data_IF_776495574811
#
_entry.id   IF_776495574811
#
_cell.length_a   1.000
_cell.length_b   1.000
_cell.length_c   1.000
_cell.angle_alpha   90.00
_cell.angle_beta   90.00
_cell.angle_gamma   90.00
#
_symmetry.space_group_name_H-M   'P 1'
#
loop_
_entity.id
_entity.type
_entity.pdbx_description
1 polymer ?
#
# COMPACT_ATOMS: atom_id res chain seq x y z
N UNK A 1 -16.11 0.22 1.89
CA UNK A 1 -15.45 -0.23 2.28
C UNK A 1 -14.17 -0.34 2.10
N UNK A 2 -13.48 0.24 1.16
CA UNK A 2 -11.89 -0.70 0.43
C UNK A 2 -10.87 -0.35 1.63
N UNK A 3 -11.11 -0.24 2.62
CA UNK A 3 -10.00 -0.26 3.10
C UNK A 3 -9.69 -2.03 4.37
N UNK A 4 -10.43 -2.64 4.54
CA UNK A 4 -11.06 -3.53 5.49
C UNK A 4 -10.50 -5.32 4.84
N UNK A 5 -9.60 -5.03 3.54
CA UNK A 5 -9.50 -6.73 3.34
C UNK A 5 -8.26 -7.04 2.50
N UNK A 6 -7.26 -6.34 2.74
CA UNK A 6 -6.00 -6.85 1.92
C UNK A 6 -4.61 -6.19 2.90
N UNK A 7 -4.33 -6.60 4.34
CA UNK A 7 -3.46 -7.31 4.94
C UNK A 7 -2.21 -6.30 5.35
N UNK A 8 -2.30 -6.13 6.43
CA UNK A 8 -1.06 -6.13 7.45
C UNK A 8 -1.77 -6.49 9.59
N UNK A 9 -1.32 -7.36 9.43
CA UNK A 9 -1.48 -8.52 11.31
C UNK A 9 -0.88 -6.93 12.03
N UNK A 10 -0.33 -5.69 11.00
CA UNK A 10 1.11 -4.78 11.50
C UNK A 10 -0.43 -3.29 12.77
N UNK A 11 -0.87 -3.45 13.81
CA UNK A 11 -1.50 -2.14 14.36
C UNK A 11 -1.16 -0.95 14.20
N UNK A 12 0.43 -0.69 14.17
CA UNK A 12 0.97 0.46 13.97
C UNK A 12 1.59 0.94 12.26
N UNK A 13 0.78 0.28 11.39
CA UNK A 13 0.73 1.09 10.26
C UNK A 13 -0.63 0.49 9.42
N UNK A 14 -0.55 1.79 8.48
CA UNK A 14 -1.72 1.70 7.32
C UNK A 14 -1.29 1.31 6.57
N UNK A 15 -1.87 -0.05 5.68
CA UNK A 15 -1.06 -0.52 4.76
C UNK A 15 -2.53 -0.92 3.96
N UNK A 16 -2.15 -0.52 2.44
CA UNK A 16 -2.95 -0.85 1.25
C UNK A 16 -1.93 -1.40 0.12
N UNK A 17 -2.40 -2.18 -0.38
CA UNK A 17 -1.86 -3.17 -1.43
C UNK A 17 -2.66 -3.45 -2.64
N UNK A 18 -1.98 -2.54 -4.15
CA UNK A 18 -3.19 -3.13 -5.31
C UNK A 18 -2.02 -2.70 -6.84
N UNK A 19 -2.62 -3.68 -7.17
CA UNK A 19 -1.63 -3.79 -8.84
C UNK A 19 -2.71 -2.12 -9.75
N UNK A 20 -3.95 -1.47 -9.07
CA UNK A 20 -4.61 -0.84 -10.40
C UNK A 20 -3.94 0.16 -9.56
N UNK A 21 -3.79 1.49 -10.80
CA UNK A 21 -2.87 3.00 -10.86
C UNK A 21 -4.13 3.91 -10.25
N UNK A 22 -4.85 3.42 -10.53
CA UNK A 22 -6.73 4.27 -10.06
C UNK A 22 -6.76 4.14 -8.46
N UNK A 23 -6.96 2.86 -8.32
CA UNK A 23 -6.93 2.94 -7.05
C UNK A 23 -6.10 3.51 -5.84
N UNK A 24 -4.18 2.59 -5.99
CA UNK A 24 -3.28 3.64 -5.92
C UNK A 24 -3.44 5.06 -5.49
N UNK A 25 -3.49 5.91 -6.63
CA UNK A 25 -3.88 7.56 -6.49
C UNK A 25 -4.94 7.44 -5.55
N UNK A 26 -5.94 7.27 -6.09
CA UNK A 26 -7.28 7.50 -4.58
C UNK A 26 -6.63 7.35 -3.20
N UNK A 27 -6.18 6.42 -3.13
CA UNK A 27 -5.87 6.05 -1.63
C UNK A 27 -4.34 6.83 -1.20
N UNK A 28 -3.83 7.54 -1.95
CA UNK A 28 -2.42 7.92 -1.99
C UNK A 28 -3.20 9.80 -1.11
N UNK A 29 -4.02 9.95 -2.39
CA UNK A 29 -5.01 11.52 -2.09
C UNK A 29 -5.54 11.58 -1.02
N UNK A 30 -5.81 10.19 -0.25
CA UNK A 30 -6.93 10.46 0.25
C UNK A 30 -6.15 10.61 1.97
N UNK A 31 -5.39 9.55 1.68
CA UNK A 31 -3.99 10.12 3.42
C UNK A 31 -3.11 11.13 3.04
N UNK A 32 -3.02 11.74 2.39
CA UNK A 32 -2.43 13.56 2.20
C UNK A 32 -3.54 14.18 2.22
N UNK A 33 -4.69 14.23 1.66
CA UNK A 33 -5.56 15.36 1.65
C UNK A 33 -6.57 15.31 2.71
N UNK A 34 -7.27 13.90 3.20
CA UNK A 34 -8.35 13.88 3.99
C UNK A 34 -7.39 13.78 5.93
N UNK A 35 -6.53 12.70 5.35
CA UNK A 35 -5.87 12.31 7.11
C UNK A 35 -4.46 13.13 7.09
N UNK A 36 -4.05 14.65 5.92
CA UNK A 36 -3.18 14.91 6.39
C UNK A 36 -1.53 14.24 6.22
N UNK A 37 -1.35 12.89 6.24
CA UNK A 37 -0.40 12.69 6.10
C UNK A 37 0.69 13.37 5.27
N UNK A 38 1.80 13.38 5.53
CA UNK A 38 3.57 14.01 4.71
C UNK A 38 4.05 12.86 3.97
N UNK A 39 3.89 13.28 2.65
CA UNK A 39 4.99 12.49 1.43
C UNK A 39 5.77 11.71 2.10
N UNK A 40 6.60 12.39 3.09
CA UNK A 40 7.89 11.48 3.83
C UNK A 40 7.50 10.37 4.38
N UNK A 41 6.57 10.15 5.02
CA UNK A 41 5.80 9.16 6.08
C UNK A 41 5.49 7.83 5.12
N UNK A 42 5.21 8.19 3.65
CA UNK A 42 4.54 7.36 2.73
C UNK A 42 5.82 6.27 2.29
N UNK A 43 6.00 4.85 2.90
CA UNK A 43 6.97 4.11 1.98
C UNK A 43 6.13 3.27 1.11
N UNK A 44 6.59 2.66 0.02
CA UNK A 44 6.41 1.35 -0.91
C UNK A 44 7.05 0.88 -0.73
N UNK A 45 6.31 -0.81 -0.68
CA UNK A 45 6.49 -1.83 -1.07
C UNK A 45 6.17 -2.45 -2.73
N UNK A 46 7.18 -3.07 -3.81
CA UNK A 46 6.83 -3.26 -4.50
C UNK A 46 6.90 -5.27 -4.91
N UNK A 47 5.89 -5.78 -4.88
CA UNK A 47 5.65 -7.37 -5.54
C UNK A 47 5.81 -7.48 -6.96
N UNK A 48 6.94 -8.03 -7.62
CA UNK A 48 6.95 -8.10 -8.90
C UNK A 48 7.41 -9.79 -8.98
N UNK A 49 7.30 -10.48 -10.34
CA UNK A 49 7.50 -11.72 -10.59
C UNK A 49 8.28 -12.00 -11.76
N UNK A 50 9.64 -10.68 -11.54
CA UNK A 50 10.78 -10.93 -12.27
C UNK A 50 11.90 -10.65 -11.62
N UNK A 51 13.05 -11.44 -11.49
CA UNK A 51 14.38 -11.36 -11.21
C UNK A 51 15.35 -10.34 -12.38
N UNK A 52 14.93 -10.05 -13.26
CA UNK A 52 15.81 -8.94 -14.22
C UNK A 52 15.92 -8.10 -13.54
N UNK A 53 16.89 -7.14 -13.42
CA UNK A 53 17.28 -6.10 -12.65
C UNK A 53 16.83 -4.51 -13.51
N UNK A 54 16.79 -4.83 -14.24
CA UNK A 54 16.63 -3.63 -15.83
C UNK A 54 14.66 -3.22 -15.42
N UNK A 55 13.82 -4.97 -15.84
CA UNK A 55 12.75 -5.13 -15.84
C UNK A 55 12.20 -3.99 -14.13
N UNK A 56 12.92 -4.64 -12.87
CA UNK A 56 12.61 -4.21 -11.67
C UNK A 56 12.74 -2.86 -11.56
N UNK A 57 13.67 -2.38 -12.11
CA UNK A 57 14.41 -0.24 -11.99
C UNK A 57 12.99 0.17 -12.98
N UNK A 58 12.65 -0.76 -13.64
CA UNK A 58 11.14 -0.14 -14.70
C UNK A 58 10.21 0.11 -13.92
N UNK A 59 9.75 -1.04 -13.10
CA UNK A 59 8.29 -1.20 -12.54
C UNK A 59 8.80 0.02 -10.96
N UNK A 60 9.62 0.26 -11.10
CA UNK A 60 10.01 0.76 -9.03
C UNK A 60 9.94 2.30 -10.13
N UNK A 61 10.30 2.85 -11.00
CA UNK A 61 10.14 4.29 -11.64
C UNK A 61 8.77 4.20 -12.39
N UNK A 62 8.29 3.64 -12.62
CA UNK A 62 6.60 3.20 -12.81
C UNK A 62 5.39 3.70 -11.81
N UNK A 63 5.86 3.18 -10.64
CA UNK A 63 5.23 3.46 -9.29
C UNK A 63 5.42 4.46 -8.57
N UNK A 64 7.09 4.81 -8.64
CA UNK A 64 7.41 5.99 -8.01
C UNK A 64 6.86 7.84 -9.10
N UNK A 65 6.86 7.08 -10.43
CA UNK A 65 6.21 8.50 -11.27
C UNK A 65 4.49 8.49 -11.27
N UNK A 66 4.20 7.51 -10.75
CA UNK A 66 2.34 7.11 -10.62
C UNK A 66 2.31 8.25 -9.62
N UNK A 67 2.58 7.94 -8.31
CA UNK A 67 2.36 8.30 -6.93
C UNK A 67 3.25 9.83 -6.56
N UNK A 68 4.43 10.07 -7.60
CA UNK A 68 4.69 11.32 -7.40
C UNK A 68 5.81 11.11 -6.36
N UNK A 69 5.84 9.94 -5.60
CA UNK A 69 6.80 9.92 -4.97
C UNK A 69 8.78 9.95 -5.09
N UNK A 70 9.68 10.31 -4.24
CA UNK A 70 10.83 10.24 -4.05
C UNK A 70 11.59 8.59 -4.16
N UNK A 71 12.47 8.36 -4.66
CA UNK A 71 13.18 7.24 -4.57
C UNK A 71 13.43 6.79 -3.28
N UNK A 72 13.53 7.48 -2.13
CA UNK A 72 13.38 7.50 -0.51
C UNK A 72 12.44 6.60 -0.08
N UNK A 73 11.29 6.91 -0.71
CA UNK A 73 9.85 6.00 -0.33
C UNK A 73 10.31 4.52 -0.35
N UNK A 74 10.56 4.09 -1.27
CA UNK A 74 10.85 2.70 -2.02
C UNK A 74 11.67 1.90 -1.10
N UNK A 75 11.18 0.51 -0.43
CA UNK A 75 11.51 -0.29 -0.31
C UNK A 75 12.02 -1.15 -0.79
N UNK A 76 12.69 -2.26 -0.33
CA UNK A 76 13.81 -3.20 -1.41
C UNK A 76 12.60 -4.45 -2.08
N UNK A 77 12.26 -4.18 -3.12
CA UNK A 77 11.31 -4.97 -4.07
C UNK A 77 11.48 -6.35 -3.95
N UNK A 78 10.24 -6.99 -3.53
CA UNK A 78 9.93 -8.04 -3.14
C UNK A 78 9.63 -8.96 -4.65
N UNK A 79 10.75 -10.11 -5.21
CA UNK A 79 10.54 -11.05 -6.08
C UNK A 79 9.97 -12.34 -5.47
N UNK A 80 8.63 -12.65 -6.24
CA UNK A 80 7.43 -13.39 -6.05
C UNK A 80 7.55 -14.18 -7.13
N UNK A 81 8.18 -15.66 -6.76
CA UNK A 81 8.26 -16.77 -8.02
C UNK A 81 7.07 -17.02 -8.04
N UNK A 82 6.50 -16.93 -9.71
CA UNK A 82 5.19 -17.30 -10.14
C UNK A 82 5.00 -18.57 -10.28
N UNK A 83 3.79 -19.30 -10.21
CA UNK A 83 3.50 -20.69 -10.55
C UNK A 83 3.69 -20.40 -12.19
N UNK A 84 3.97 -21.81 -12.83
CA UNK A 84 4.03 -21.94 -14.28
C UNK A 84 2.60 -21.51 -15.06
N UNK A 85 1.87 -21.80 -14.24
CA UNK A 85 0.05 -21.79 -14.62
C UNK A 85 -0.49 -20.81 -14.49
N UNK A 86 0.14 -19.05 -13.74
CA UNK A 86 -0.43 -18.20 -14.35
C UNK A 86 -0.70 -17.55 -15.12
N UNK A 87 -2.20 -17.00 -15.74
CA UNK A 87 -2.35 -16.59 -17.20
C UNK A 87 -2.47 -14.70 -17.27
N UNK A 88 -2.45 -14.69 -15.88
CA UNK A 88 -2.65 -13.06 -15.39
C UNK A 88 -1.52 -12.27 -15.12
N UNK A 89 -0.73 -11.11 -15.92
CA UNK A 89 0.52 -11.48 -15.88
C UNK A 89 0.26 -9.59 -15.34
N UNK A 90 0.94 -9.43 -14.10
CA UNK A 90 0.45 -7.71 -13.81
C UNK A 90 2.00 -7.33 -14.04
N UNK A 91 2.25 -6.64 -15.38
CA UNK A 91 2.86 -5.90 -15.94
C UNK A 91 3.95 -4.75 -15.00
N UNK A 92 3.52 -4.36 -14.15
CA UNK A 92 3.49 -3.24 -13.50
C UNK A 92 3.77 -3.89 -11.63
N UNK A 93 3.19 -5.26 -11.40
CA UNK A 93 3.32 -6.33 -10.14
C UNK A 93 2.02 -5.71 -9.31
N UNK A 94 2.33 -5.86 -7.85
CA UNK A 94 1.68 -4.92 -6.87
C UNK A 94 2.47 -4.41 -5.93
N UNK A 95 1.92 -2.63 -5.79
CA UNK A 95 2.36 -1.66 -5.08
C UNK A 95 1.76 -1.67 -3.46
N UNK A 96 2.17 -1.54 -2.80
CA UNK A 96 1.71 -1.36 -1.66
C UNK A 96 2.47 0.12 -1.08
N UNK A 97 1.44 0.58 -0.26
CA UNK A 97 1.58 1.92 -0.11
C UNK A 97 1.26 2.00 1.63
N UNK A 98 2.69 2.14 2.44
CA UNK A 98 2.44 1.94 4.09
C UNK A 98 2.90 3.12 4.76
N UNK A 99 1.98 3.65 5.88
CA UNK A 99 2.60 4.34 6.91
C UNK A 99 2.92 4.13 7.66
N UNK A 100 3.36 4.27 8.71
CA UNK A 100 4.20 3.90 10.21
C UNK A 100 3.70 4.61 10.90
N UNK A 101 2.22 4.54 11.36
CA UNK A 101 1.40 5.97 12.24
C UNK A 101 0.77 5.31 13.01
N UNK A 102 0.76 4.87 14.52
CA UNK A 102 -0.13 3.94 14.96
C UNK A 102 -1.29 4.94 15.11
N UNK A 103 -1.24 6.50 15.42
CA UNK A 103 -2.51 6.76 15.89
C UNK A 103 -3.16 7.17 14.56
N UNK A 104 -2.52 7.02 13.58
CA UNK A 104 -3.56 7.26 12.25
C UNK A 104 -4.11 6.08 11.70
N UNK A 105 -3.72 4.85 12.05
CA UNK A 105 -4.41 3.76 12.31
C UNK A 105 -5.44 3.35 13.39
N UNK A 106 -5.14 3.69 14.52
CA UNK A 106 -6.33 4.03 15.24
C UNK A 106 -7.35 4.63 14.98
N UNK A 107 -7.05 5.95 14.31
CA UNK A 107 -8.35 6.66 14.04
C UNK A 107 -9.04 6.12 12.93
N UNK A 108 -8.68 5.43 11.92
CA UNK A 108 -8.66 4.69 10.38
C UNK A 108 -9.61 3.87 11.48
N UNK A 109 -9.50 2.99 12.44
CA UNK A 109 -9.95 1.47 12.93
C UNK A 109 -11.49 2.61 13.33
N UNK A 110 -10.68 3.68 14.57
CA UNK A 110 -12.29 4.47 14.89
C UNK A 110 -13.31 4.66 14.14
N UNK A 111 -12.78 5.39 13.01
CA UNK A 111 -13.83 5.95 11.82
C UNK A 111 -14.58 4.70 11.43
N UNK A 112 -14.06 3.62 10.81
CA UNK A 112 -14.85 2.59 10.14
C UNK A 112 -15.37 1.92 11.17
N UNK A 113 -15.40 1.83 12.82
CA UNK A 113 -16.38 1.42 13.78
C UNK A 113 -17.74 2.18 13.88
N UNK A 114 -17.59 3.48 13.41
CA UNK A 114 -18.35 4.53 14.24
C UNK A 114 -19.66 4.33 13.06
N UNK A 115 -19.09 4.33 11.27
CA UNK A 115 -19.29 4.08 9.81
C UNK A 115 -20.13 2.50 10.18
N UNK A 116 -19.55 1.52 10.62
CA UNK A 116 -20.05 0.28 10.02
C UNK A 116 -20.88 -0.02 11.92
N UNK A 117 -20.74 0.66 12.86
CA UNK A 117 -22.29 0.24 13.85
C UNK A 117 -21.76 -0.92 14.88
N UNK A 118 -20.29 -1.12 14.68
CA UNK A 118 -20.23 -2.45 15.41
C UNK A 118 -19.02 -1.84 16.20
N UNK A 119 -18.47 -2.72 17.59
CA UNK A 119 -17.28 -2.77 18.06
C UNK A 119 -16.33 -3.53 18.09
N UNK A 120 -14.71 -3.62 18.07
CA UNK A 120 -14.04 -4.01 17.95
C UNK A 120 -12.85 -4.38 18.75
N UNK A 121 -12.94 -4.21 20.30
CA UNK A 121 -12.20 -4.19 21.74
C UNK A 121 -10.68 -4.62 21.03
N UNK A 122 -10.43 -5.34 20.01
CA UNK A 122 -8.97 -5.86 19.33
C UNK A 122 -8.32 -4.82 18.65
N UNK A 123 -8.96 -3.80 18.58
CA UNK A 123 -8.62 -2.64 17.94
C UNK A 123 -8.00 -1.19 18.34
N UNK A 124 -8.47 -1.53 19.88
CA UNK A 124 -8.30 -0.43 20.52
C UNK A 124 -6.76 -0.41 21.61
N UNK A 125 -5.94 -1.66 21.61
CA UNK A 125 -4.64 -2.19 22.13
C UNK A 125 -3.74 -2.55 21.18
#
# INVERSE_FOLDING_TARGET
MLYWAEGAKARNAVYFANSDPDMMLLFKRFLCEELRVVEADIRLLIHCHTDNKTEIHRIENYWLSLLQLPASALNKTQIKQGSHTRKNILPNGICSLRVFNTELTHHIYGAIQEYGGFDNPAWLF
#
